data_IF_640895530648
#
_entry.id   IF_640895530648
#
_cell.length_a   1.000
_cell.length_b   1.000
_cell.length_c   1.000
_cell.angle_alpha   90.00
_cell.angle_beta   90.00
_cell.angle_gamma   90.00
#
_symmetry.space_group_name_H-M   'P 1'
#
loop_
_entity.id
_entity.type
_entity.pdbx_description
1 polymer ?
#
# COMPACT_ATOMS: atom_id res chain seq x y z
N UNK A 1 7.40 4.34 15.42
CA UNK A 1 6.28 2.75 15.30
C UNK A 1 5.98 2.50 13.94
N UNK A 2 6.73 1.30 13.89
CA UNK A 2 6.58 0.74 12.10
C UNK A 2 5.41 0.41 11.45
N UNK A 3 4.88 0.77 10.30
CA UNK A 3 3.18 0.51 10.20
C UNK A 3 3.25 -0.70 9.75
N UNK A 4 3.68 -1.61 10.13
CA UNK A 4 3.86 -3.09 9.86
C UNK A 4 3.32 -3.44 11.01
N UNK A 5 4.08 -3.13 12.27
CA UNK A 5 3.80 -3.50 13.87
C UNK A 5 2.26 -3.30 14.30
N UNK A 6 2.02 -1.79 13.49
CA UNK A 6 0.68 -1.20 13.76
C UNK A 6 -0.43 -1.96 13.51
N UNK A 7 -0.26 -2.80 12.17
CA UNK A 7 -1.34 -3.28 11.34
C UNK A 7 -1.41 -4.83 12.25
N UNK A 8 -0.21 -5.45 12.39
CA UNK A 8 0.07 -6.83 13.16
C UNK A 8 -0.81 -6.67 14.23
N UNK A 9 -0.50 -5.63 15.29
CA UNK A 9 -1.31 -5.43 16.89
C UNK A 9 -2.57 -5.13 16.50
N UNK A 10 -3.14 -4.47 15.49
CA UNK A 10 -4.43 -4.01 15.46
C UNK A 10 -5.45 -5.02 14.90
N UNK A 11 -4.91 -6.20 13.78
CA UNK A 11 -5.43 -6.60 12.96
C UNK A 11 -5.00 -8.14 13.32
N UNK A 12 -4.13 -8.71 13.80
CA UNK A 12 -3.07 -9.76 14.11
C UNK A 12 -3.03 -10.38 12.60
N UNK A 13 -2.73 -9.00 11.70
CA UNK A 13 -2.69 -9.54 10.27
C UNK A 13 -1.03 -9.53 10.01
N UNK A 14 -0.18 -10.42 9.34
CA UNK A 14 1.31 -9.92 8.85
C UNK A 14 1.34 -9.69 7.32
N UNK A 15 1.56 -8.27 7.13
CA UNK A 15 2.10 -8.20 5.71
C UNK A 15 3.43 -8.26 5.18
N UNK A 16 4.15 -9.04 3.97
CA UNK A 16 5.85 -8.55 3.37
C UNK A 16 5.71 -7.13 3.25
N UNK A 17 6.06 -5.94 4.20
CA UNK A 17 5.57 -4.81 4.13
C UNK A 17 6.88 -4.24 5.08
N UNK A 18 7.35 -2.92 4.37
CA UNK A 18 8.29 -1.70 5.30
C UNK A 18 8.17 -0.93 4.82
N UNK A 19 8.98 0.34 5.26
CA UNK A 19 8.52 1.86 4.43
C UNK A 19 8.02 2.61 5.71
N UNK A 20 7.17 3.60 5.03
CA UNK A 20 6.41 4.59 5.58
C UNK A 20 4.78 4.32 5.25
N UNK A 21 4.18 5.14 5.44
CA UNK A 21 2.48 4.79 5.57
C UNK A 21 2.09 5.16 4.28
N UNK A 22 2.21 5.09 3.29
CA UNK A 22 1.97 5.11 1.78
C UNK A 22 1.18 6.54 1.53
N UNK A 23 1.29 7.53 2.71
CA UNK A 23 0.72 8.72 2.00
C UNK A 23 1.66 10.03 0.99
N UNK A 24 2.88 9.69 1.05
CA UNK A 24 3.80 10.43 -0.28
C UNK A 24 4.85 9.21 -1.04
N UNK A 25 5.19 9.87 -2.03
CA UNK A 25 6.21 8.83 -2.69
C UNK A 25 7.37 8.48 -1.59
N UNK A 26 7.91 9.78 -0.48
CA UNK A 26 8.46 9.59 0.38
C UNK A 26 8.57 8.37 1.24
N UNK A 27 7.31 8.68 1.69
CA UNK A 27 6.47 7.58 2.85
C UNK A 27 5.89 6.91 1.85
N UNK A 28 6.35 6.40 0.90
CA UNK A 28 5.51 5.13 0.25
C UNK A 28 6.01 3.67 1.01
N UNK A 29 4.79 2.64 1.35
CA UNK A 29 5.10 1.44 1.50
C UNK A 29 5.56 0.48 0.99
N UNK A 30 6.75 0.37 1.63
CA UNK A 30 7.35 -0.92 0.51
C UNK A 30 7.45 -2.24 0.69
N UNK A 31 6.68 -3.00 -0.39
CA UNK A 31 6.30 -4.57 -0.69
C UNK A 31 7.70 -5.15 -0.89
N UNK A 32 8.10 -5.91 -0.03
CA UNK A 32 9.42 -6.63 0.00
C UNK A 32 9.24 -7.66 -0.79
N UNK A 33 10.22 -8.41 -1.91
CA UNK A 33 10.03 -9.39 -2.58
C UNK A 33 9.62 -10.98 -1.98
N UNK A 34 9.23 -10.91 -0.79
CA UNK A 34 8.21 -11.77 -0.29
C UNK A 34 6.87 -11.99 -0.71
N UNK A 35 6.17 -10.65 -1.24
CA UNK A 35 5.18 -10.25 -1.53
C UNK A 35 5.13 -10.12 -2.88
N UNK A 36 6.40 -10.52 -3.94
CA UNK A 36 6.16 -10.24 -5.56
C UNK A 36 5.02 -10.96 -6.21
N UNK A 37 4.71 -12.32 -5.83
CA UNK A 37 3.61 -12.76 -6.36
C UNK A 37 1.85 -12.55 -6.05
N UNK A 38 2.07 -11.28 -5.57
CA UNK A 38 0.62 -11.01 -4.46
C UNK A 38 0.53 -9.51 -4.12
N UNK A 39 1.35 -8.72 -4.77
CA UNK A 39 1.72 -7.30 -4.36
C UNK A 39 0.21 -6.54 -4.49
N UNK A 40 -0.44 -6.70 -5.56
CA UNK A 40 -1.69 -6.28 -5.66
C UNK A 40 -3.10 -6.64 -4.43
N UNK A 41 -2.74 -8.27 -3.87
CA UNK A 41 -3.55 -8.21 -3.04
C UNK A 41 -2.43 -7.97 -1.61
N UNK A 42 -1.68 -7.58 -1.43
CA UNK A 42 -1.07 -6.77 -0.41
C UNK A 42 -1.62 -5.24 -0.10
N UNK A 43 -1.29 -5.04 -1.28
CA UNK A 43 -1.59 -3.45 -1.62
C UNK A 43 -3.37 -3.10 -0.75
N UNK A 44 -4.05 -4.08 -1.79
CA UNK A 44 -6.01 -3.74 -1.04
C UNK A 44 -5.81 -4.19 0.29
N UNK A 45 -5.15 -5.47 0.96
CA UNK A 45 -5.17 -5.77 1.91
C UNK A 45 -4.39 -4.73 3.28
N UNK A 46 -3.72 -3.83 3.05
CA UNK A 46 -3.14 -3.00 3.63
C UNK A 46 -4.06 -1.64 4.05
N UNK A 47 -4.81 -1.11 2.46
CA UNK A 47 -5.84 -0.52 2.62
C UNK A 47 -7.20 -0.92 3.69
N UNK A 48 -7.20 -2.22 3.23
CA UNK A 48 -8.60 -2.36 4.38
C UNK A 48 -7.92 -2.25 5.84
N UNK A 49 -6.98 -2.44 6.27
CA UNK A 49 -6.32 -2.27 7.54
C UNK A 49 -6.62 -1.26 8.00
N UNK A 50 -6.29 0.14 7.52
CA UNK A 50 -6.78 1.67 7.67
C UNK A 50 -8.28 1.57 7.26
N UNK A 51 -8.69 1.64 6.72
CA UNK A 51 -9.97 2.37 6.06
C UNK A 51 -11.17 1.31 6.22
N UNK A 52 -11.00 -0.14 6.43
CA UNK A 52 -12.29 -1.41 6.37
C UNK A 52 -12.52 -1.75 5.43
N UNK A 53 -13.18 -3.36 5.06
CA UNK A 53 -13.27 -4.06 3.88
C UNK A 53 -14.64 -3.16 3.28
N UNK A 54 -14.57 -2.27 2.36
CA UNK A 54 -16.06 -2.46 1.76
C UNK A 54 -16.45 -0.74 1.71
N UNK A 55 -15.44 -0.02 2.64
CA UNK A 55 -15.60 1.23 2.72
C UNK A 55 -15.01 2.01 2.09
N UNK A 56 -14.02 1.77 0.88
CA UNK A 56 -13.63 2.29 -0.23
C UNK A 56 -13.41 1.92 -1.34
N UNK A 57 -13.38 2.34 -2.66
CA UNK A 57 -13.51 2.26 -3.81
C UNK A 57 -12.62 2.72 -4.53
N UNK A 58 -11.30 1.38 -4.81
CA UNK A 58 -10.38 1.86 -6.26
C UNK A 58 -10.88 2.79 -7.30
N UNK A 59 -10.28 4.48 -7.50
CA UNK A 59 -10.63 5.31 -8.37
C UNK A 59 -9.74 4.83 -9.80
N UNK A 60 -8.10 5.24 -9.41
CA UNK A 60 -7.20 5.05 -10.31
C UNK A 60 -6.48 3.93 -10.08
N UNK A 61 -5.37 3.43 -10.50
CA UNK A 61 -3.90 2.86 -10.35
C UNK A 61 -3.48 3.12 -11.46
N UNK A 62 -2.22 3.36 -11.07
CA UNK A 62 -0.97 4.05 -11.98
C UNK A 62 0.68 3.74 -11.67
N UNK A 63 1.19 3.25 -12.38
CA UNK A 63 2.57 3.06 -12.26
C UNK A 63 3.17 4.08 -12.53
N UNK A 64 3.98 4.30 -11.31
CA UNK A 64 4.87 5.58 -11.52
C UNK A 64 6.27 4.69 -11.68
N UNK A 65 7.63 5.17 -12.72
CA UNK A 65 8.76 4.90 -12.87
C UNK A 65 9.50 6.28 -12.42
N UNK A 66 10.60 6.49 -11.42
CA UNK A 66 11.39 7.28 -11.13
C UNK A 66 12.52 6.73 -10.66
N UNK A 67 13.94 7.05 -11.85
CA UNK A 67 15.29 6.57 -11.57
C UNK A 67 15.05 4.69 -11.51
N UNK A 68 15.49 3.99 -10.51
CA UNK A 68 14.82 2.34 -11.07
C UNK A 68 14.29 2.27 -9.59
N UNK A 69 13.24 3.52 -8.99
CA UNK A 69 12.09 2.48 -8.54
C UNK A 69 10.88 2.52 -9.39
N UNK A 70 10.05 1.64 -8.96
CA UNK A 70 8.92 1.20 -9.12
C UNK A 70 7.35 1.54 -8.05
N UNK A 71 7.20 2.61 -8.06
CA UNK A 71 6.07 3.39 -7.45
C UNK A 71 4.59 2.88 -8.02
N UNK A 72 3.76 2.21 -7.34
CA UNK A 72 2.31 1.73 -7.91
C UNK A 72 1.11 2.55 -7.13
N UNK A 73 0.79 4.02 -7.60
CA UNK A 73 0.01 4.76 -7.09
C UNK A 73 -1.57 4.29 -7.05
N UNK A 74 -2.16 4.24 -6.23
CA UNK A 74 -3.91 3.89 -6.01
C UNK A 74 -4.22 4.64 -5.29
N UNK A 75 -5.28 5.53 -6.08
CA UNK A 75 -6.48 6.55 -6.08
C UNK A 75 -7.38 5.72 -5.70
N UNK A 76 -8.16 6.49 -4.39
CA UNK A 76 -8.96 5.50 -3.91
C UNK A 76 -10.30 7.01 -3.82
N UNK A 77 -11.66 6.33 -3.64
CA UNK A 77 -12.58 7.22 -2.66
C UNK A 77 -13.28 6.20 -1.55
N UNK A 78 -12.92 7.32 -0.59
CA UNK A 78 -13.57 7.00 0.91
C UNK A 78 -14.77 7.76 1.36
N UNK A 79 -16.07 7.41 1.21
CA UNK A 79 -17.27 8.26 1.71
C UNK A 79 -16.96 9.54 1.02
N UNK A 80 -16.61 9.72 -0.17
CA UNK A 80 -16.70 10.88 -1.03
C UNK A 80 -15.16 12.05 -1.24
N UNK A 81 -14.38 11.19 -0.15
CA UNK A 81 -12.96 11.93 -0.34
C UNK A 81 -12.22 11.38 -0.72
N UNK A 82 -11.03 11.78 -1.70
CA UNK A 82 -10.58 11.05 -2.39
C UNK A 82 -8.86 11.20 -1.52
N UNK A 83 -8.33 10.07 -1.55
CA UNK A 83 -7.63 9.55 -0.73
C UNK A 83 -6.23 8.72 -1.78
N UNK A 84 -4.83 8.86 -1.61
CA UNK A 84 -4.03 8.60 -2.39
C UNK A 84 -2.68 7.42 -1.19
N UNK A 85 -2.85 6.57 -2.06
CA UNK A 85 -1.60 5.76 -2.04
C UNK A 85 -0.23 5.09 -2.45
N UNK A 86 0.91 5.78 -1.85
CA UNK A 86 1.96 5.12 -2.55
C UNK A 86 2.84 3.63 -2.13
N UNK A 87 2.87 3.01 -3.21
CA UNK A 87 3.76 1.43 -2.81
C UNK A 87 4.89 1.47 -3.70
N UNK A 88 5.98 1.44 -3.07
CA UNK A 88 6.81 0.67 -3.50
C UNK A 88 7.13 -0.73 -3.90
N UNK A 89 7.11 -1.26 -5.25
CA UNK A 89 7.01 -2.73 -5.67
C UNK A 89 8.11 -3.09 -6.64
N UNK A 90 9.33 -2.07 -6.12
CA UNK A 90 10.53 -2.06 -6.95
C UNK A 90 10.69 -3.67 -6.99
N UNK A 91 10.64 -4.64 -5.68
CA UNK A 91 11.26 -5.96 -5.54
C UNK A 91 10.24 -6.96 -6.37
N UNK A 92 9.07 -6.63 -6.67
CA UNK A 92 8.20 -7.38 -7.13
C UNK A 92 8.35 -7.30 -8.52
N UNK A 93 9.02 -6.87 -9.25
CA UNK A 93 9.78 -7.26 -10.43
C UNK A 93 10.87 -8.24 -10.65
#
# INVERSE_FOLDING_TARGET
MHIREQIFNKHNIKLPIMGGDGATIETCVIITADGKYDYISIQNRYINCFLGMGNWRKVKQSLIIQEDKKIDKIVIDYGGETIEYYFDITECF
#
